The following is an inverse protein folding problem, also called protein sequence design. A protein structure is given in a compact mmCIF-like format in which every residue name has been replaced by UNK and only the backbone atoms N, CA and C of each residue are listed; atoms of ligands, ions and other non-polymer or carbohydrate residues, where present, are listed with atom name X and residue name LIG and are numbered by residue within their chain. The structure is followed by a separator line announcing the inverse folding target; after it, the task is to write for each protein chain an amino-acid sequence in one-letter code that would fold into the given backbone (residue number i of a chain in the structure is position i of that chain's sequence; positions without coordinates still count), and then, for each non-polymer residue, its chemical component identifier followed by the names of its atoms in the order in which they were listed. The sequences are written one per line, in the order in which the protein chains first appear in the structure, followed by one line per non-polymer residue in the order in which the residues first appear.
data_IF_903032756890
#
_entry.id   IF_903032756890
#
_cell.length_a   1.000
_cell.length_b   1.000
_cell.length_c   1.000
_cell.angle_alpha   90.00
_cell.angle_beta   90.00
_cell.angle_gamma   90.00
#
_symmetry.space_group_name_H-M   'P 1'
#
loop_
_entity.id
_entity.type
_entity.pdbx_description
1 polymer ?
#
# COMPACT_ATOMS: atom_id res chain seq x y z
N UNK A 1 13.42 14.66 13.55
CA UNK A 1 12.39 14.97 12.47
C UNK A 1 11.86 15.62 13.32
N UNK A 2 11.10 16.86 12.93
CA UNK A 2 10.05 17.44 13.62
C UNK A 2 9.10 16.58 13.25
N UNK A 3 7.97 16.62 14.73
CA UNK A 3 6.44 16.19 14.80
C UNK A 3 5.60 16.38 13.33
N UNK A 4 5.98 18.07 13.03
CA UNK A 4 5.11 18.78 12.00
C UNK A 4 5.20 18.09 10.93
N UNK A 5 6.68 17.55 10.36
CA UNK A 5 6.71 16.89 9.16
C UNK A 5 6.56 15.88 9.38
N UNK A 6 5.97 14.38 10.45
CA UNK A 6 5.92 13.47 10.30
C UNK A 6 4.01 13.15 10.02
N UNK A 7 3.72 14.56 10.87
CA UNK A 7 1.81 14.26 10.60
C UNK A 7 1.71 15.06 9.02
N UNK A 8 2.33 15.53 8.25
CA UNK A 8 2.35 16.46 6.94
C UNK A 8 2.47 15.17 6.10
N UNK A 9 3.36 14.54 6.39
CA UNK A 9 3.63 13.35 5.79
C UNK A 9 2.49 12.06 6.15
N UNK A 10 1.83 11.57 7.33
CA UNK A 10 0.81 10.85 7.14
C UNK A 10 -0.12 11.32 6.67
N UNK A 11 -0.89 12.75 6.67
CA UNK A 11 -1.84 13.76 5.79
C UNK A 11 -1.44 13.43 4.45
N UNK A 12 -0.21 13.54 3.80
CA UNK A 12 -0.27 13.65 2.43
C UNK A 12 -0.50 11.43 2.29
N UNK A 13 0.08 10.55 2.76
CA UNK A 13 -0.51 9.69 2.66
C UNK A 13 -1.59 8.86 2.32
N UNK A 14 -2.22 9.22 3.74
CA UNK A 14 -3.39 9.09 3.93
C UNK A 14 -4.60 9.41 2.87
N UNK A 15 -4.60 10.76 2.74
CA UNK A 15 -5.76 11.62 1.56
C UNK A 15 -5.20 11.03 0.68
N UNK A 16 -4.00 10.85 0.01
CA UNK A 16 -3.31 10.16 -1.08
C UNK A 16 -4.19 9.15 -1.26
N UNK A 17 -4.32 8.02 -0.35
CA UNK A 17 -4.87 6.88 -0.46
C UNK A 17 -6.22 6.86 -1.10
N UNK A 18 -7.18 7.89 -0.13
CA UNK A 18 -8.35 7.67 0.12
C UNK A 18 -9.04 8.77 -1.43
N UNK A 19 -8.01 9.80 -2.20
CA UNK A 19 -8.31 9.57 -3.59
C UNK A 19 -7.94 8.83 -4.32
N UNK A 20 -7.42 8.09 -4.47
CA UNK A 20 -6.60 6.90 -4.76
C UNK A 20 -8.39 6.06 -5.01
N UNK A 21 -8.54 5.53 -4.00
CA UNK A 21 -10.28 4.96 -3.18
C UNK A 21 -10.84 4.83 -4.78
N UNK A 22 -11.24 7.00 -4.15
CA UNK A 22 -12.24 7.21 -5.01
C UNK A 22 -12.56 7.18 -6.47
N UNK A 23 -11.18 7.46 -7.09
CA UNK A 23 -10.88 7.28 -8.63
C UNK A 23 -10.82 5.82 -8.68
N UNK A 24 -10.16 5.19 -8.17
CA UNK A 24 -10.36 3.70 -8.60
C UNK A 24 -12.08 3.09 -8.31
N UNK A 25 -12.74 3.47 -7.44
CA UNK A 25 -14.09 3.42 -7.86
C UNK A 25 -14.91 4.10 -8.40
N UNK A 26 -14.96 4.88 -8.81
CA UNK A 26 -15.92 5.58 -9.85
C UNK A 26 -15.29 5.60 -11.14
N UNK A 27 -13.75 5.27 -11.60
CA UNK A 27 -13.57 5.95 -13.18
C UNK A 27 -12.66 4.70 -13.70
N UNK A 28 -12.20 3.65 -12.33
CA UNK A 28 -11.08 2.57 -12.95
C UNK A 28 -9.86 2.80 -13.16
N UNK A 29 -9.72 3.97 -13.00
CA UNK A 29 -8.35 4.90 -13.36
C UNK A 29 -7.29 5.49 -12.25
N UNK A 30 -6.43 5.45 -12.04
CA UNK A 30 -6.18 6.77 -11.03
C UNK A 30 -4.04 7.02 -11.81
N UNK A 31 -4.62 8.48 -11.52
CA UNK A 31 -3.56 9.48 -12.30
C UNK A 31 -2.55 9.45 -11.41
N UNK A 32 -1.22 9.56 -12.31
CA UNK A 32 0.24 9.46 -11.74
C UNK A 32 0.69 9.99 -10.93
N UNK A 33 0.13 11.64 -11.17
CA UNK A 33 0.50 12.39 -9.95
C UNK A 33 0.60 11.74 -8.31
N UNK A 34 -0.85 11.65 -8.42
CA UNK A 34 -1.60 11.30 -6.69
C UNK A 34 -0.72 10.35 -6.17
N UNK A 35 0.27 9.12 -6.89
CA UNK A 35 1.54 8.31 -6.70
C UNK A 35 2.54 9.35 -6.01
N UNK A 36 2.53 10.57 -6.79
CA UNK A 36 3.70 11.72 -6.26
C UNK A 36 3.66 11.96 -4.77
N UNK A 37 2.28 12.54 -4.63
CA UNK A 37 1.71 13.17 -3.45
C UNK A 37 1.63 11.97 -2.63
N UNK A 38 1.38 11.47 -2.44
CA UNK A 38 1.24 9.85 -1.55
C UNK A 38 2.52 9.60 -1.68
N UNK A 39 3.05 9.26 -2.65
CA UNK A 39 4.72 8.74 -2.51
C UNK A 39 5.65 9.56 -1.67
N UNK A 40 5.62 10.94 -1.56
CA UNK A 40 6.10 12.53 -0.89
C UNK A 40 5.94 12.13 0.68
N UNK A 41 4.55 11.47 0.67
CA UNK A 41 4.02 11.35 2.08
C UNK A 41 4.51 10.01 2.76
N UNK A 42 4.93 9.02 2.10
CA UNK A 42 5.25 7.65 2.61
C UNK A 42 7.03 8.24 3.09
N UNK A 43 8.18 8.41 1.95
CA UNK A 43 8.92 8.69 2.31
C UNK A 43 8.92 9.76 3.44
N UNK A 44 8.42 11.03 3.23
CA UNK A 44 8.67 11.53 5.00
C UNK A 44 8.13 10.60 6.12
N UNK A 45 7.08 9.83 6.14
CA UNK A 45 7.17 8.74 7.41
C UNK A 45 8.32 8.06 7.73
N UNK A 46 8.79 7.90 6.40
CA UNK A 46 10.24 6.64 6.16
C UNK A 46 11.43 7.84 6.69
N UNK A 47 11.56 9.05 6.08
CA UNK A 47 12.61 9.62 7.14
C UNK A 47 12.53 9.87 8.14
N UNK A 48 11.07 9.68 9.36
CA UNK A 48 11.36 9.79 10.22
C UNK A 48 12.10 8.58 11.27
N UNK A 49 11.66 7.72 11.02
CA UNK A 49 12.01 6.21 10.89
C UNK A 49 13.82 6.06 11.29
N UNK A 50 14.33 6.73 9.55
CA UNK A 50 15.65 6.75 9.51
C UNK A 50 16.05 7.36 10.70
N UNK A 51 15.37 9.19 10.98
CA UNK A 51 16.30 10.00 11.94
C UNK A 51 16.41 9.08 13.70
N UNK A 52 15.00 8.71 13.62
CA UNK A 52 14.75 7.69 14.94
C UNK A 52 15.46 6.79 15.28
N UNK A 53 15.83 5.59 14.54
CA UNK A 53 16.35 4.29 14.65
C UNK A 53 17.60 4.36 13.61
N UNK A 54 18.36 5.01 12.70
CA UNK A 54 19.10 5.02 11.84
C UNK A 54 18.36 4.55 10.76
N UNK A 55 19.77 4.54 9.60
CA UNK A 55 19.34 3.92 8.46
C UNK A 55 20.17 2.90 8.16
N UNK A 56 19.56 1.59 8.35
CA UNK A 56 20.05 0.32 8.16
C UNK A 56 19.70 -0.65 7.33
N UNK A 57 20.65 -1.04 6.64
CA UNK A 57 20.96 -1.86 5.22
C UNK A 57 19.63 -3.14 5.13
N UNK A 58 19.67 -3.82 6.44
CA UNK A 58 18.42 -5.17 6.18
C UNK A 58 17.28 -4.34 5.93
N UNK A 59 16.33 -3.80 6.24
CA UNK A 59 14.99 -3.38 6.21
C UNK A 59 14.81 -2.93 5.21
N UNK A 60 15.51 -2.07 4.41
CA UNK A 60 16.28 -1.05 2.85
C UNK A 60 16.01 -2.51 2.21
N UNK A 61 16.81 -2.96 1.74
CA UNK A 61 17.11 -4.31 1.25
C UNK A 61 16.16 -5.04 0.93
N UNK A 62 15.06 -5.08 2.12
CA UNK A 62 13.42 -5.97 2.00
C UNK A 62 12.87 -4.94 1.31
N UNK A 63 12.87 -3.78 1.14
CA UNK A 63 11.37 -2.86 0.61
C UNK A 63 12.00 -2.50 -0.58
N UNK A 64 12.98 -2.46 -0.66
CA UNK A 64 13.88 -2.36 -2.64
C UNK A 64 13.15 -3.77 -2.86
N UNK A 65 13.41 -4.82 -2.48
CA UNK A 65 12.99 -6.25 -3.22
C UNK A 65 12.05 -6.15 -3.60
N UNK A 66 11.23 -5.87 -2.70
CA UNK A 66 9.32 -5.86 -2.23
C UNK A 66 9.51 -4.67 -3.61
N UNK A 67 9.63 -3.95 -3.75
CA UNK A 67 9.14 -2.28 -4.88
C UNK A 67 9.86 -3.02 -6.21
N UNK A 68 10.85 -4.13 -6.50
CA UNK A 68 11.39 -4.44 -7.11
C UNK A 68 10.61 -5.46 -7.96
N UNK A 69 10.12 -6.12 -6.90
CA UNK A 69 8.93 -7.53 -7.31
C UNK A 69 8.00 -7.05 -8.03
N UNK A 70 7.01 -5.55 -7.12
CA UNK A 70 6.17 -5.42 -7.15
C UNK A 70 6.22 -4.69 -8.94
N UNK A 71 7.21 -4.01 -9.50
CA UNK A 71 6.68 -3.56 -10.57
C UNK A 71 7.70 -4.05 -12.02
N UNK A 72 8.48 -5.39 -11.78
CA UNK A 72 8.74 -6.39 -12.38
C UNK A 72 7.84 -7.43 -12.84
N UNK A 73 7.07 -7.93 -11.89
CA UNK A 73 6.51 -9.01 -11.48
C UNK A 73 5.32 -8.71 -11.57
N UNK A 74 4.57 -8.45 -10.66
CA UNK A 74 3.30 -8.44 -10.14
C UNK A 74 2.44 -7.48 -11.34
N UNK A 75 2.97 -6.59 -11.71
CA UNK A 75 2.60 -4.98 -12.85
C UNK A 75 1.53 -5.99 -13.62
N UNK A 76 2.16 -7.17 -14.34
CA UNK A 76 1.34 -7.95 -15.30
C UNK A 76 0.43 -8.14 -14.96
N UNK A 77 -0.01 -8.75 -13.51
CA UNK A 77 -1.32 -9.63 -12.80
C UNK A 77 -2.83 -8.46 -12.73
N UNK A 78 -2.02 -7.03 -12.33
CA UNK A 78 -3.34 -6.32 -11.55
C UNK A 78 -2.93 -4.85 -12.03
N UNK A 79 -1.99 -4.78 -12.41
CA UNK A 79 -1.66 -3.62 -13.21
C UNK A 79 -0.85 -2.34 -12.56
N UNK A 80 -0.41 -1.36 -13.27
CA UNK A 80 0.59 -0.07 -12.55
C UNK A 80 0.01 0.45 -11.09
N UNK A 81 -1.28 1.04 -11.67
CA UNK A 81 -1.65 1.49 -10.10
C UNK A 81 -1.80 1.26 -9.17
N UNK A 82 -1.97 -0.54 -9.06
CA UNK A 82 -2.06 -1.53 -7.66
C UNK A 82 -1.03 -1.53 -7.22
N UNK A 83 0.24 -1.21 -7.96
CA UNK A 83 1.89 -1.91 -7.81
C UNK A 83 2.18 -0.67 -7.21
N UNK A 84 1.76 0.69 -7.94
CA UNK A 84 2.16 1.97 -7.44
C UNK A 84 1.52 1.80 -5.27
N UNK A 85 0.32 1.83 -5.31
CA UNK A 85 -0.89 1.41 -4.12
C UNK A 85 0.65 0.44 -3.28
N UNK A 86 0.62 -0.81 -3.57
CA UNK A 86 1.34 -1.63 -2.79
C UNK A 86 2.96 -1.21 -2.48
N UNK A 87 3.03 -0.29 -3.35
CA UNK A 87 4.95 -0.01 -3.10
C UNK A 87 4.47 1.34 -2.14
N UNK A 88 4.08 2.20 -1.94
CA UNK A 88 3.43 3.50 -1.53
C UNK A 88 3.25 2.67 0.42
N UNK A 89 2.02 2.03 0.25
CA UNK A 89 2.07 1.26 1.05
C UNK A 89 3.29 0.22 1.73
N UNK A 90 3.75 -0.08 1.31
CA UNK A 90 5.22 -0.49 1.45
C UNK A 90 6.43 0.35 2.50
N UNK A 91 6.26 1.03 2.03
CA UNK A 91 7.64 2.27 2.16
C UNK A 91 6.61 2.78 3.85
N UNK A 92 5.46 3.10 3.77
CA UNK A 92 4.92 3.68 5.04
C UNK A 92 4.60 2.78 6.50
N UNK A 93 4.67 1.08 5.61
CA UNK A 93 4.77 0.42 6.81
C UNK A 93 6.24 0.39 7.33
N UNK A 94 6.95 0.08 6.39
CA UNK A 94 8.46 0.30 6.58
C UNK A 94 8.59 1.37 7.77
N UNK A 95 8.46 2.83 7.37
CA UNK A 95 7.83 3.47 8.52
C UNK A 95 7.59 3.71 9.95
N UNK A 96 6.74 2.45 10.03
CA UNK A 96 6.27 2.17 11.29
C UNK A 96 6.70 1.10 11.69
N UNK A 97 8.01 0.77 11.61
CA UNK A 97 8.93 -0.54 11.65
C UNK A 97 8.47 -1.93 11.53
N UNK A 98 7.80 -2.06 10.33
CA UNK A 98 7.07 -3.60 9.98
C UNK A 98 8.41 -3.90 8.59
N UNK A 99 7.98 -5.07 8.37
CA UNK A 99 9.72 -5.76 7.50
C UNK A 99 8.94 -6.01 6.61
N UNK A 100 9.74 -7.33 5.32
CA UNK A 100 9.24 -7.63 4.16
C UNK A 100 7.93 -8.60 4.31
N UNK A 101 7.74 -9.40 5.17
CA UNK A 101 6.53 -10.12 5.63
C UNK A 101 5.12 -9.63 6.00
N UNK A 102 5.71 -8.31 6.46
CA UNK A 102 4.29 -7.72 6.58
C UNK A 102 3.65 -7.08 5.16
N UNK A 103 4.66 -6.77 4.53
CA UNK A 103 4.11 -6.25 3.19
C UNK A 103 3.58 -7.57 2.10
N UNK A 104 4.19 -8.55 2.40
CA UNK A 104 3.82 -10.00 1.43
C UNK A 104 2.36 -9.76 2.10
N UNK A 105 2.29 -10.24 3.82
CA UNK A 105 0.57 -10.40 4.17
C UNK A 105 -0.66 -9.55 4.31
N UNK A 106 0.52 -7.95 4.36
CA UNK A 106 -1.06 -7.19 2.81
C UNK A 106 -1.30 -7.12 1.87
N UNK A 107 -0.51 -7.90 1.09
CA UNK A 107 -1.00 -8.41 -0.45
C UNK A 107 -1.51 -8.97 -0.02
N UNK A 108 -1.32 -10.13 0.56
CA UNK A 108 -2.01 -11.42 0.98
C UNK A 108 -3.70 -11.52 1.02
N UNK A 109 -3.63 -10.77 2.37
CA UNK A 109 -4.93 -10.05 2.94
C UNK A 109 -5.80 -9.82 2.37
N UNK A 110 -5.32 -8.44 1.08
CA UNK A 110 -5.81 -7.75 0.39
C UNK A 110 -6.65 -8.99 -0.74
N UNK A 111 -5.64 -9.62 -1.43
CA UNK A 111 -6.50 -10.72 -2.35
C UNK A 111 -6.98 -11.70 -2.05
N UNK A 112 -6.94 -12.32 -0.28
CA UNK A 112 -8.07 -13.05 0.33
C UNK A 112 -9.35 -12.32 0.46
N UNK A 113 -9.24 -11.14 0.59
CA UNK A 113 -10.84 -10.07 1.22
C UNK A 113 -11.03 -10.03 -0.15
N UNK A 114 -10.40 -9.60 -1.27
CA UNK A 114 -10.89 -9.95 -2.33
C UNK A 114 -11.86 -10.74 -3.00
N UNK A 115 -11.45 -11.55 -2.96
CA UNK A 115 -11.69 -13.25 -3.17
C UNK A 115 -13.06 -13.87 -2.54
N UNK A 116 -12.96 -13.34 -1.15
CA UNK A 116 -14.06 -13.66 -0.17
C UNK A 116 -15.41 -12.67 -0.75
N UNK A 117 -14.73 -11.48 -0.84
CA UNK A 117 -16.11 -10.92 -1.54
C UNK A 117 -16.39 -10.79 -2.95
N UNK A 118 -15.61 -11.56 -3.99
CA UNK A 118 -16.14 -11.62 -5.26
C UNK A 118 -16.89 -13.20 -5.73
N UNK A 119 -16.79 -13.80 -4.16
CA UNK A 119 -17.14 -15.23 -4.10
C UNK A 119 -18.83 -14.79 -3.28
N UNK A 120 -18.92 -13.90 -2.36
CA UNK A 120 -20.29 -13.72 -2.01
C UNK A 120 -20.49 -12.88 -2.82
N UNK A 121 -20.49 -11.68 -3.80
CA UNK A 121 -21.46 -11.38 -4.79
C UNK A 121 -21.47 -12.16 -6.16
N UNK A 122 -21.25 -13.08 -6.48
CA UNK A 122 -21.17 -14.03 -7.57
C UNK A 122 -20.46 -13.72 -8.39
N UNK A 123 -19.59 -13.03 -8.41
CA UNK A 123 -18.63 -11.82 -9.28
C UNK A 123 -17.52 -12.92 -9.96
N UNK A 124 -17.25 -14.17 -9.29
CA UNK A 124 -16.79 -14.80 -10.30
C UNK A 124 -17.24 -16.33 -11.47
N UNK A 125 -16.84 -16.07 -12.63
CA UNK A 125 -17.00 -16.96 -13.71
C UNK A 125 -16.69 -18.14 -13.67
N UNK A 126 -16.94 -19.15 -14.30
CA UNK A 126 -16.18 -20.41 -14.99
C UNK A 126 -14.98 -20.09 -15.50
N UNK A 127 -14.16 -20.78 -14.84
CA UNK A 127 -12.53 -19.62 -15.26
C UNK A 127 -11.89 -19.38 -14.88
N UNK A 128 -12.50 -18.91 -13.08
CA UNK A 128 -11.62 -18.18 -12.07
C UNK A 128 -11.69 -16.73 -12.67
N UNK A 129 -11.99 -16.17 -13.67
CA UNK A 129 -11.81 -14.76 -14.03
C UNK A 129 -13.44 -14.26 -13.70
N UNK A 130 -12.73 -12.80 -13.20
CA UNK A 130 -14.15 -11.86 -12.82
C UNK A 130 -14.87 -11.52 -14.19
N UNK A 131 -16.51 -11.53 -13.28
CA UNK A 131 -17.29 -10.86 -14.44
C UNK A 131 -17.64 -9.61 -14.79
N UNK A 132 -17.12 -8.99 -13.68
CA UNK A 132 -17.04 -7.34 -13.78
C UNK A 132 -15.97 -7.03 -12.95
N UNK A 133 -14.69 -6.16 -13.61
CA UNK A 133 -14.14 -5.12 -13.23
C UNK A 133 -14.10 -4.85 -11.53
N UNK A 134 -13.25 -4.59 -10.99
CA UNK A 134 -13.14 -4.40 -9.26
C UNK A 134 -11.87 -3.46 -9.28
N UNK A 135 -12.22 -2.47 -8.38
CA UNK A 135 -11.88 -1.48 -7.84
C UNK A 135 -11.03 -2.45 -6.37
N UNK A 136 -9.17 -2.17 -7.03
CA UNK A 136 -8.27 -3.37 -5.99
C UNK A 136 -7.98 -1.88 -4.82
N UNK A 137 -7.82 -1.13 -5.08
CA UNK A 137 -7.14 -0.01 -3.98
C UNK A 137 -7.93 0.15 -2.73
N UNK A 138 -9.09 0.44 -2.64
CA UNK A 138 -10.08 0.13 -1.53
C UNK A 138 -9.66 -0.66 -0.58
N UNK A 139 -9.47 -2.15 -1.31
CA UNK A 139 -8.64 -3.00 -0.60
C UNK A 139 -7.40 -3.27 0.13
N UNK A 140 -6.81 -2.65 -0.87
CA UNK A 140 -5.40 -2.19 -0.18
C UNK A 140 -5.11 -1.12 0.67
N UNK A 141 -5.83 -0.10 0.34
CA UNK A 141 -6.19 0.69 1.49
C UNK A 141 -6.72 0.38 3.00
N UNK A 142 -7.62 -0.42 2.99
CA UNK A 142 -8.11 -1.32 4.01
C UNK A 142 -7.43 -2.07 4.63
N UNK A 143 -6.69 -3.43 3.99
CA UNK A 143 -5.82 -4.14 4.08
C UNK A 143 -4.45 -3.11 5.02
N UNK A 144 -4.48 -2.30 4.72
CA UNK A 144 -3.10 -1.65 4.77
C UNK A 144 -3.31 -0.92 6.66
N UNK A 145 -4.38 -0.38 7.03
CA UNK A 145 -4.87 0.36 8.14
C UNK A 145 -5.16 -0.77 9.49
N UNK A 146 -6.01 -1.86 8.93
CA UNK A 146 -6.49 -2.87 9.10
C UNK A 146 -5.20 -4.14 10.02
N UNK A 147 -3.61 -3.66 8.79
CA UNK A 147 -2.69 -4.70 9.27
C UNK A 147 -1.59 -4.17 10.03
N UNK A 148 -1.57 -2.95 9.98
CA UNK A 148 -0.82 -1.65 10.64
C UNK A 148 -0.89 -1.33 11.85
N UNK A 149 -2.61 -1.31 12.42
CA UNK A 149 -3.28 -1.54 13.75
C UNK A 149 -2.90 -3.07 14.29
N UNK A 150 -3.26 -3.72 13.87
CA UNK A 150 -3.14 -5.10 14.16
C UNK A 150 -1.45 -5.52 14.62
N UNK A 151 -0.58 -4.97 13.94
CA UNK A 151 0.57 -5.32 14.42
C UNK A 151 1.16 -4.75 15.59
N UNK A 152 0.11 -3.34 15.56
CA UNK A 152 0.95 -2.17 16.73
C UNK A 152 2.60 -1.48 15.62
N UNK A 153 2.19 -0.82 14.96
CA UNK A 153 3.01 -0.45 14.24
C UNK A 153 3.79 1.35 15.44
N UNK A 154 4.91 0.89 15.28
CA UNK A 154 5.82 2.24 16.12
C UNK A 154 5.52 3.41 15.46
N UNK A 155 5.06 4.26 16.42
CA UNK A 155 4.49 5.68 16.46
C UNK A 155 5.91 6.44 16.57
N UNK A 156 6.74 6.89 15.67
CA UNK A 156 8.15 7.31 15.74
C UNK A 156 7.64 9.27 15.99
N UNK A 157 6.89 9.62 16.82
CA UNK A 157 6.35 11.00 17.17
C UNK A 157 7.53 11.84 18.02
#
# INVERSE_FOLDING_TARGET
MSVFLWILGLLLFANGLLVACIMDIKEQMVYRFLWLISGVGAVLLLGGRVYADGMQTEWMMELLFFIALQQLWFKRFYGRADCHAYCVCAVAMNAFGLVLIDYVMHMLITFVGLAVVQFLRRNVGCGGRLKKPVALIPYITIAFWVWVDFRGGKWYI
#
